data_IF_763441409256
#
_entry.id   IF_763441409256
#
_cell.length_a   1.000
_cell.length_b   1.000
_cell.length_c   1.000
_cell.angle_alpha   90.00
_cell.angle_beta   90.00
_cell.angle_gamma   90.00
#
_symmetry.space_group_name_H-M   'P 1'
#
loop_
_entity.id
_entity.type
_entity.pdbx_description
1 polymer ?
#
# COMPACT_ATOMS: atom_id res chain seq x y z
N UNK A 1 -13.54 9.03 -16.96
CA UNK A 1 -13.77 8.56 -15.90
C UNK A 1 -12.11 9.31 -14.94
N UNK A 2 -12.77 9.41 -13.99
CA UNK A 2 -11.51 10.78 -13.67
C UNK A 2 -11.05 9.45 -12.34
N UNK A 3 -9.57 9.95 -11.69
CA UNK A 3 -8.64 9.28 -10.54
C UNK A 3 -9.04 10.23 -9.46
N UNK A 4 -8.75 9.96 -8.32
CA UNK A 4 -9.03 10.85 -7.47
C UNK A 4 -7.47 10.67 -6.65
N UNK A 5 -6.42 11.33 -6.28
CA UNK A 5 -5.69 11.12 -5.79
C UNK A 5 -4.94 12.68 -4.91
N UNK A 6 -5.04 11.69 -3.47
CA UNK A 6 -4.70 12.57 -2.61
C UNK A 6 -3.05 12.25 -1.21
N UNK A 7 -2.91 12.65 -0.65
CA UNK A 7 -2.19 11.95 0.36
C UNK A 7 -2.44 12.23 2.03
N UNK A 8 -1.58 11.55 2.61
CA UNK A 8 -2.03 11.17 3.99
C UNK A 8 -0.94 11.74 4.77
N UNK A 9 -1.08 11.54 6.24
CA UNK A 9 0.20 11.71 6.86
C UNK A 9 1.57 10.91 7.13
N UNK A 10 1.55 9.97 6.66
CA UNK A 10 2.48 8.73 6.57
C UNK A 10 2.75 8.38 5.56
N UNK A 11 3.09 9.72 4.66
CA UNK A 11 3.74 9.74 3.27
C UNK A 11 3.45 8.75 2.53
N UNK A 12 2.01 8.19 2.38
CA UNK A 12 1.54 7.88 1.48
C UNK A 12 0.63 8.52 0.18
N UNK A 13 0.74 7.87 -1.21
CA UNK A 13 0.00 8.65 -2.10
C UNK A 13 -1.32 8.16 -2.55
N UNK A 14 -2.06 8.22 -2.32
CA UNK A 14 -3.74 7.47 -2.31
C UNK A 14 -4.45 7.63 -3.81
N UNK A 15 -4.83 6.90 -4.46
CA UNK A 15 -5.12 6.42 -5.76
C UNK A 15 -6.61 6.03 -6.12
N UNK A 16 -7.58 6.59 -6.12
CA UNK A 16 -9.10 6.40 -5.85
C UNK A 16 -9.40 6.24 -6.99
N UNK A 17 -10.20 5.30 -7.63
CA UNK A 17 -10.95 5.28 -8.86
C UNK A 17 -12.38 4.59 -9.01
N UNK A 18 -13.40 4.98 -9.65
CA UNK A 18 -14.83 4.43 -9.25
C UNK A 18 -14.53 3.00 -10.30
N UNK A 19 -14.76 1.59 -10.18
CA UNK A 19 -14.75 0.97 -10.51
C UNK A 19 -15.14 0.46 -12.09
N UNK A 20 -16.34 1.80 -12.97
CA UNK A 20 -17.55 1.67 -13.81
C UNK A 20 -16.50 2.60 -14.54
N UNK A 21 -15.63 3.21 -13.87
CA UNK A 21 -14.99 4.44 -14.86
C UNK A 21 -13.74 3.82 -15.48
N UNK A 22 -12.78 3.85 -13.94
CA UNK A 22 -11.98 2.61 -14.72
C UNK A 22 -11.20 1.79 -13.68
N UNK A 23 -11.82 0.80 -14.63
CA UNK A 23 -11.46 -0.82 -14.13
C UNK A 23 -10.27 -1.10 -13.29
N UNK A 24 -10.61 -2.02 -12.31
CA UNK A 24 -9.62 -2.31 -10.71
C UNK A 24 -8.43 -2.66 -11.74
N UNK A 25 -8.09 -3.15 -13.14
CA UNK A 25 -6.86 -3.76 -13.48
C UNK A 25 -6.26 -2.24 -13.95
N UNK A 26 -6.32 -1.46 -14.51
CA UNK A 26 -6.23 -0.22 -14.94
C UNK A 26 -5.78 0.65 -13.97
N UNK A 27 -6.50 0.82 -13.26
CA UNK A 27 -5.99 1.38 -11.55
C UNK A 27 -4.22 0.80 -10.93
N UNK A 28 -4.26 -0.39 -11.38
CA UNK A 28 -2.94 -0.72 -10.43
C UNK A 28 -2.08 -0.62 -12.16
N UNK A 29 -2.50 -0.30 -13.27
CA UNK A 29 -1.46 0.14 -14.10
C UNK A 29 -1.33 1.42 -13.77
N UNK A 30 -1.80 2.29 -13.50
CA UNK A 30 -1.71 4.18 -13.23
C UNK A 30 -0.54 3.99 -11.91
N UNK A 31 -1.10 2.78 -10.79
CA UNK A 31 -0.38 2.73 -9.35
C UNK A 31 1.13 2.40 -9.49
N UNK A 32 1.07 1.67 -10.58
CA UNK A 32 2.74 0.74 -11.00
C UNK A 32 3.42 1.95 -11.61
N UNK A 33 2.95 2.61 -12.58
CA UNK A 33 3.41 4.06 -13.05
C UNK A 33 3.79 5.21 -12.26
N UNK A 34 2.57 5.50 -11.64
CA UNK A 34 2.81 6.24 -10.26
C UNK A 34 4.02 5.93 -9.33
N UNK A 35 4.29 4.72 -9.14
CA UNK A 35 5.24 4.32 -8.14
C UNK A 35 6.65 4.49 -8.57
N UNK A 36 6.29 4.03 -10.43
CA UNK A 36 7.59 4.36 -10.83
C UNK A 36 8.14 5.66 -10.57
N UNK A 37 6.94 6.51 -10.95
CA UNK A 37 7.65 8.38 -10.60
C UNK A 37 8.21 8.90 -9.81
N UNK A 38 7.36 8.14 -8.54
CA UNK A 38 7.82 8.98 -7.28
C UNK A 38 9.10 7.88 -6.83
N UNK A 39 9.67 6.90 -7.26
CA UNK A 39 10.90 6.25 -6.33
C UNK A 39 12.15 7.49 -6.67
N UNK A 40 11.68 8.52 -6.11
CA UNK A 40 12.77 9.70 -5.94
C UNK A 40 13.34 9.61 -4.14
N UNK A 41 14.59 9.59 -3.80
CA UNK A 41 14.47 9.91 -2.74
C UNK A 41 14.53 11.45 -1.91
N UNK A 42 14.28 12.47 -2.82
CA UNK A 42 13.65 13.81 -2.41
C UNK A 42 12.11 13.61 -2.02
N UNK A 43 11.62 12.61 -2.57
CA UNK A 43 10.12 12.80 -2.08
C UNK A 43 9.74 11.97 -1.28
N UNK A 44 10.51 10.44 -0.68
CA UNK A 44 9.88 9.45 0.29
C UNK A 44 8.33 9.34 0.21
N UNK A 45 8.18 9.23 -0.48
CA UNK A 45 6.72 8.58 -0.63
C UNK A 45 7.04 7.16 -0.37
N UNK A 46 6.49 6.82 0.93
CA UNK A 46 6.59 5.13 1.26
C UNK A 46 5.61 4.34 0.39
N UNK A 47 4.62 4.62 0.20
CA UNK A 47 3.01 3.53 -0.40
C UNK A 47 2.99 4.56 -1.43
N UNK A 48 2.35 3.88 -2.51
CA UNK A 48 1.40 4.22 -3.21
C UNK A 48 0.20 3.42 -3.05
N UNK A 49 -1.11 3.86 -3.19
CA UNK A 49 -2.23 2.60 -2.88
C UNK A 49 -3.36 2.88 -3.59
N UNK A 50 -3.65 1.74 -4.67
CA UNK A 50 -4.71 1.24 -5.15
C UNK A 50 -6.15 1.40 -4.15
N UNK A 51 -7.19 2.19 -4.56
CA UNK A 51 -8.30 2.57 -3.78
C UNK A 51 -9.62 2.11 -4.97
N UNK A 52 -9.78 1.57 -4.84
CA UNK A 52 -11.20 1.34 -5.94
C UNK A 52 -12.19 1.49 -5.20
N UNK A 53 -13.35 2.04 -5.75
CA UNK A 53 -14.52 1.95 -4.99
C UNK A 53 -15.70 1.70 -6.06
N UNK A 54 -17.20 1.50 -5.62
CA UNK A 54 -17.57 1.28 -6.27
C UNK A 54 -19.49 2.14 -5.27
N UNK A 55 -20.35 2.31 -6.00
CA UNK A 55 -21.72 2.67 -5.68
C UNK A 55 -21.96 4.13 -6.88
N UNK A 56 -23.02 4.37 -6.30
CA UNK A 56 -23.80 5.66 -6.31
C UNK A 56 -23.81 7.43 -6.00
N UNK A 57 -24.17 7.99 -6.07
CA UNK A 57 -23.86 9.33 -5.36
C UNK A 57 -24.63 9.55 -3.94
N UNK A 58 -24.14 9.59 -3.08
CA UNK A 58 -24.74 9.70 -1.49
C UNK A 58 -24.48 8.03 -1.17
N UNK A 59 -23.87 6.86 -1.52
CA UNK A 59 -24.05 5.70 -1.32
C UNK A 59 -23.04 5.02 -1.86
N UNK A 60 -21.23 5.59 -1.90
CA UNK A 60 -20.14 5.20 -2.22
C UNK A 60 -19.52 4.29 -1.10
N UNK A 61 -19.17 3.03 -1.37
CA UNK A 61 -18.22 2.31 -0.63
C UNK A 61 -16.90 1.58 -1.16
N UNK A 62 -16.18 1.60 -0.80
CA UNK A 62 -14.47 1.13 -0.92
C UNK A 62 -14.90 -0.34 -1.32
N UNK A 63 -13.92 -1.01 -2.11
CA UNK A 63 -13.98 -2.30 -2.98
C UNK A 63 -12.81 -2.90 -1.88
N UNK A 64 -12.60 -3.02 -0.59
CA UNK A 64 -11.31 -3.70 0.21
C UNK A 64 -10.80 -4.58 -0.57
N UNK A 65 -11.41 -5.58 -0.80
CA UNK A 65 -10.84 -6.41 -1.50
C UNK A 65 -9.80 -6.67 -2.92
N UNK A 66 -9.96 -5.31 -3.35
CA UNK A 66 -9.15 -4.53 -4.21
C UNK A 66 -8.34 -3.26 -3.85
N UNK A 67 -8.13 -3.45 -2.86
CA UNK A 67 -7.56 -2.15 -2.19
C UNK A 67 -5.90 -2.96 -2.37
N UNK A 68 -4.75 -2.09 -3.05
CA UNK A 68 -3.17 -2.53 -3.54
C UNK A 68 -2.34 -1.80 -2.64
N UNK A 69 -1.13 -2.01 -2.32
CA UNK A 69 -0.17 -1.30 -1.33
C UNK A 69 1.15 -1.43 -2.45
N UNK A 70 1.10 -0.37 -2.93
CA UNK A 70 2.97 -0.36 -3.79
C UNK A 70 3.82 0.63 -2.53
N UNK A 71 5.03 -0.19 -2.01
CA UNK A 71 5.65 -0.27 -1.03
C UNK A 71 7.21 0.12 -1.59
N UNK A 72 7.55 0.63 -0.96
CA UNK A 72 9.50 0.61 -0.69
C UNK A 72 9.99 -0.11 0.17
N UNK A 73 11.51 -0.60 -0.04
CA UNK A 73 11.70 -1.58 0.77
C UNK A 73 12.56 0.01 1.79
N UNK A 74 12.68 -0.45 3.11
CA UNK A 74 13.34 0.16 3.70
C UNK A 74 14.71 0.62 3.15
N UNK A 75 15.53 1.89 3.11
CA UNK A 75 16.23 2.29 2.60
C UNK A 75 18.12 1.90 3.05
N UNK A 76 17.66 1.08 4.24
CA UNK A 76 18.80 0.51 5.04
C UNK A 76 18.32 -0.90 5.70
N UNK A 77 19.56 -1.02 6.04
CA UNK A 77 18.76 -2.83 7.00
C UNK A 77 17.88 -1.80 8.68
N UNK A 78 17.24 -3.17 8.70
CA UNK A 78 16.60 -2.67 9.91
C UNK A 78 16.42 -3.73 11.26
N UNK A 79 15.76 -3.82 12.09
CA UNK A 79 16.38 -4.48 13.20
C UNK A 79 15.56 -6.11 13.02
N UNK A 80 14.65 -5.66 11.88
CA UNK A 80 13.65 -6.84 11.52
C UNK A 80 14.88 -7.91 10.53
N UNK A 81 15.67 -7.13 9.54
CA UNK A 81 16.67 -7.76 9.17
C UNK A 81 17.11 -8.23 10.37
N UNK A 82 17.71 -7.36 10.95
CA UNK A 82 18.65 -8.63 12.14
C UNK A 82 18.35 -9.88 12.63
N UNK A 83 17.28 -9.52 13.62
CA UNK A 83 16.12 -10.28 13.71
C UNK A 83 16.57 -11.75 12.98
N UNK A 84 15.91 -11.47 12.03
CA UNK A 84 16.08 -12.85 10.54
C UNK A 84 16.89 -13.19 10.39
N UNK A 85 17.76 -12.58 10.54
CA UNK A 85 19.07 -13.31 9.81
C UNK A 85 19.94 -13.97 11.03
N UNK A 86 19.35 -13.45 12.07
CA UNK A 86 19.97 -14.37 13.69
C UNK A 86 18.70 -15.50 13.92
N UNK A 87 17.85 -15.75 12.92
CA UNK A 87 17.32 -16.88 12.76
C UNK A 87 15.97 -16.85 13.88
N UNK A 88 15.66 -15.46 14.08
CA UNK A 88 14.56 -15.59 15.16
C UNK A 88 13.27 -15.37 14.40
N UNK A 89 12.13 -15.86 14.69
CA UNK A 89 10.86 -15.85 13.56
C UNK A 89 10.08 -14.21 14.00
N UNK A 90 10.28 -13.59 12.82
CA UNK A 90 9.49 -12.03 12.83
C UNK A 90 8.32 -12.36 12.10
N UNK A 91 7.55 -11.82 12.53
CA UNK A 91 6.18 -12.29 12.19
C UNK A 91 5.39 -10.46 12.83
N UNK A 92 5.06 -10.44 11.69
CA UNK A 92 4.52 -8.89 11.53
C UNK A 92 2.67 -9.04 11.55
N UNK A 93 2.55 -7.96 12.57
CA UNK A 93 0.94 -7.92 12.78
C UNK A 93 0.56 -7.07 11.74
N UNK A 94 -0.56 -7.33 11.23
CA UNK A 94 -1.72 -5.55 10.66
C UNK A 94 -0.56 -4.85 9.54
N UNK A 95 -0.38 -3.91 9.36
CA UNK A 95 0.30 -3.32 8.46
C UNK A 95 1.98 -3.18 8.42
N UNK A 96 1.98 -3.76 9.61
CA UNK A 96 3.59 -3.91 9.53
C UNK A 96 4.58 -4.87 8.45
N UNK A 97 3.58 -5.62 7.57
CA UNK A 97 4.40 -5.80 6.43
C UNK A 97 4.14 -5.59 5.22
N UNK A 98 3.12 -4.25 5.12
CA UNK A 98 3.09 -3.59 4.36
C UNK A 98 4.10 -2.45 4.35
N UNK A 99 4.02 -1.64 5.13
CA UNK A 99 5.10 -0.60 5.92
C UNK A 99 6.56 -0.96 5.60
N UNK A 100 7.08 -2.42 5.94
CA UNK A 100 8.19 -2.42 5.42
C UNK A 100 8.75 -3.20 4.49
N UNK A 101 7.32 -3.52 3.69
CA UNK A 101 7.69 -3.94 1.61
C UNK A 101 7.84 -5.22 2.59
N UNK A 102 7.27 -6.39 3.40
CA UNK A 102 7.93 -7.70 3.63
C UNK A 102 9.73 -7.68 4.11
N UNK A 103 10.42 -6.78 3.99
CA UNK A 103 11.32 -7.04 4.43
C UNK A 103 11.77 -7.38 6.07
N UNK A 104 12.57 -8.46 5.84
CA UNK A 104 12.97 -8.88 7.56
C UNK A 104 11.86 -9.54 8.20
N UNK A 105 10.44 -9.63 7.16
CA UNK A 105 9.56 -10.45 8.12
C UNK A 105 9.25 -12.00 7.70
N UNK A 106 9.22 -12.97 8.09
CA UNK A 106 9.36 -13.93 7.73
C UNK A 106 8.05 -14.86 7.86
N UNK A 107 6.78 -14.09 8.60
CA UNK A 107 5.44 -14.48 8.53
C UNK A 107 4.24 -12.87 9.05
N UNK A 108 3.20 -13.31 8.23
CA UNK A 108 2.61 -11.99 8.33
C UNK A 108 0.90 -12.62 8.83
N UNK A 109 0.60 -11.81 9.81
CA UNK A 109 -0.85 -11.85 9.97
C UNK A 109 -1.66 -10.83 9.55
N UNK A 110 -2.70 -10.94 8.65
CA UNK A 110 -3.47 -9.98 8.40
C UNK A 110 -4.78 -9.68 9.84
N UNK A 111 -5.24 -8.56 10.08
CA UNK A 111 -6.30 -7.74 10.85
C UNK A 111 -7.15 -7.55 10.07
N UNK A 112 -8.39 -7.63 9.98
CA UNK A 112 -9.52 -6.77 9.65
C UNK A 112 -9.62 -5.61 10.27
N UNK A 113 -9.69 -5.56 11.91
CA UNK A 113 -10.08 -4.68 12.95
C UNK A 113 -9.24 -4.53 13.77
N UNK A 114 -8.64 -3.44 14.74
CA UNK A 114 -7.64 -3.27 15.53
C UNK A 114 -8.97 -2.82 16.42
N UNK A 115 -8.91 -4.22 17.44
CA UNK A 115 -9.58 -3.84 19.03
C UNK A 115 -8.66 -3.46 20.28
#
# INVERSE_FOLDING_TARGET
GSLIVYTSADSDLQVAAHEDAVPIATLYEYCEKIRALTMREDWKVARVIARPFTGKVGHFRLINAGRKDYSIKPPKRTILNSLSENKYNVIGIGKVNDIFDKEGINKSIKISDNM
#
